data_IF_818867483037
#
_entry.id   IF_818867483037
#
_cell.length_a   1.000
_cell.length_b   1.000
_cell.length_c   1.000
_cell.angle_alpha   90.00
_cell.angle_beta   90.00
_cell.angle_gamma   90.00
#
_symmetry.space_group_name_H-M   'P 1'
#
loop_
_entity.id
_entity.type
_entity.pdbx_description
1 polymer ?
#
# COMPACT_ATOMS: atom_id res chain seq x y z
N UNK A 1 1.40 15.47 -10.59
CA UNK A 1 0.53 15.94 -9.89
C UNK A 1 -1.00 16.34 -10.82
N UNK A 2 -2.14 16.07 -10.87
CA UNK A 2 -2.91 17.83 -11.19
C UNK A 2 -3.88 17.48 -10.16
N UNK A 3 -4.43 19.46 -10.79
CA UNK A 3 -5.38 19.46 -9.39
C UNK A 3 -7.03 18.83 -9.70
N UNK A 4 -7.32 18.75 -8.70
CA UNK A 4 -9.14 18.14 -8.72
C UNK A 4 -9.69 18.86 -7.68
N UNK A 5 -10.54 19.23 -8.18
CA UNK A 5 -11.84 20.10 -6.67
C UNK A 5 -12.46 18.64 -6.38
N UNK A 6 -12.48 18.47 -5.02
CA UNK A 6 -13.72 17.26 -4.37
C UNK A 6 -13.91 17.91 -3.26
N UNK A 7 -14.92 17.46 -2.48
CA UNK A 7 -15.65 17.55 -1.44
C UNK A 7 -15.00 16.59 -0.18
N UNK A 8 -14.81 17.47 0.94
CA UNK A 8 -13.81 16.31 1.75
C UNK A 8 -14.12 16.82 3.22
N UNK A 9 -14.34 16.08 4.23
CA UNK A 9 -15.14 15.92 5.73
C UNK A 9 -13.65 16.55 6.10
N UNK A 10 -14.17 18.00 6.87
CA UNK A 10 -13.00 18.71 7.42
C UNK A 10 -12.59 17.68 8.97
N UNK A 11 -13.32 17.18 9.28
CA UNK A 11 -13.14 16.39 10.64
C UNK A 11 -12.29 15.08 10.34
N UNK A 12 -12.59 14.47 8.94
CA UNK A 12 -12.00 13.19 8.70
C UNK A 12 -10.26 13.81 8.17
N UNK A 13 -10.67 14.95 7.60
CA UNK A 13 -9.24 15.53 6.81
C UNK A 13 -7.98 15.75 8.25
N UNK A 14 -8.54 16.68 9.12
CA UNK A 14 -8.22 16.64 9.93
C UNK A 14 -7.33 15.37 11.40
N UNK A 15 -8.53 14.34 10.88
CA UNK A 15 -7.80 13.27 11.28
C UNK A 15 -7.06 12.82 10.69
N UNK A 16 -6.69 12.64 9.37
CA UNK A 16 -5.65 12.13 8.09
C UNK A 16 -4.46 12.68 8.67
N UNK A 17 -4.47 14.22 9.05
CA UNK A 17 -3.30 15.03 8.90
C UNK A 17 -2.87 14.84 10.38
N UNK A 18 -3.39 14.56 11.56
CA UNK A 18 -2.72 13.86 12.58
C UNK A 18 -2.33 12.40 12.41
N UNK A 19 -2.82 11.49 12.03
CA UNK A 19 -2.84 10.10 12.30
C UNK A 19 -0.85 10.04 11.02
N UNK A 20 -1.27 11.19 9.79
CA UNK A 20 0.13 10.95 9.36
C UNK A 20 1.25 12.01 9.23
N UNK A 21 0.94 12.97 10.62
CA UNK A 21 1.73 13.84 10.71
C UNK A 21 1.47 15.00 9.87
N UNK A 22 1.03 14.88 8.37
CA UNK A 22 1.78 16.07 7.90
C UNK A 22 1.07 17.12 8.13
N UNK A 23 2.00 18.34 7.54
CA UNK A 23 1.69 20.27 8.37
C UNK A 23 0.58 20.30 6.81
N UNK A 24 0.40 19.96 5.39
CA UNK A 24 -0.43 19.83 5.49
C UNK A 24 -1.88 19.61 4.54
N UNK A 25 -3.24 19.74 4.07
CA UNK A 25 -4.06 19.29 3.70
C UNK A 25 -3.71 18.34 2.17
N UNK A 26 -3.09 18.65 1.32
CA UNK A 26 -2.04 17.80 0.14
C UNK A 26 -1.62 17.19 0.57
N UNK A 27 -0.91 16.99 1.25
CA UNK A 27 0.14 16.15 2.10
C UNK A 27 -0.48 14.63 2.77
N UNK A 28 -1.63 15.13 3.58
CA UNK A 28 -2.41 14.37 4.39
C UNK A 28 -3.25 13.36 3.34
N UNK A 29 -3.81 14.34 2.13
CA UNK A 29 -4.61 13.28 1.02
C UNK A 29 -3.72 12.15 0.64
N UNK A 30 -2.50 13.11 -0.16
CA UNK A 30 -1.66 12.05 -0.70
C UNK A 30 -1.34 10.47 -0.02
N UNK A 31 -1.10 11.09 1.19
CA UNK A 31 -0.43 10.00 1.83
C UNK A 31 -1.11 8.83 2.49
N UNK A 32 -2.51 9.63 2.88
CA UNK A 32 -3.67 8.57 2.88
C UNK A 32 -4.23 7.53 1.59
N UNK A 33 -3.89 8.22 0.76
CA UNK A 33 -4.56 7.50 -0.70
C UNK A 33 -3.17 6.24 -1.11
N UNK A 34 -2.05 6.95 -0.27
CA UNK A 34 -1.18 5.97 -0.73
C UNK A 34 -1.17 4.79 0.13
N UNK A 35 -1.13 5.17 1.37
CA UNK A 35 -1.51 4.11 2.88
C UNK A 35 -2.58 3.23 2.03
N UNK A 36 -3.82 3.27 1.48
CA UNK A 36 -4.96 2.71 1.20
C UNK A 36 -4.42 1.86 0.06
N UNK A 37 -3.83 2.51 -1.05
CA UNK A 37 -3.22 1.38 -2.24
C UNK A 37 -2.50 0.78 -1.47
N UNK A 38 -0.82 0.68 -0.83
CA UNK A 38 -0.61 -0.34 -0.09
C UNK A 38 -1.03 -1.44 0.88
N UNK A 39 -2.13 -0.95 1.38
CA UNK A 39 -2.64 -1.90 2.04
C UNK A 39 -3.37 -2.82 1.21
N UNK A 40 -4.16 -2.28 0.42
CA UNK A 40 -4.64 -3.19 -0.73
C UNK A 40 -4.07 -4.21 -1.54
N UNK A 41 -2.58 -3.79 -1.99
CA UNK A 41 -1.65 -4.68 -2.44
C UNK A 41 -1.09 -5.58 -1.42
N UNK A 42 -0.71 -5.07 -0.18
CA UNK A 42 -0.06 -5.94 0.86
C UNK A 42 -1.51 -7.06 0.96
N UNK A 43 -2.41 -7.04 1.10
CA UNK A 43 -3.38 -8.01 1.30
C UNK A 43 -3.81 -8.89 -0.32
N UNK A 44 -3.38 -8.60 -1.47
CA UNK A 44 -3.36 -8.84 -2.79
C UNK A 44 -2.39 -10.23 -2.41
N UNK A 45 -0.98 -9.59 -2.03
CA UNK A 45 0.26 -10.40 -1.68
C UNK A 45 -0.04 -11.40 -1.08
N UNK A 46 -1.05 -11.36 0.38
CA UNK A 46 -1.44 -12.33 0.93
C UNK A 46 -1.71 -13.67 0.42
N UNK A 47 -2.93 -13.07 -0.52
CA UNK A 47 -3.97 -14.24 -1.23
C UNK A 47 -2.70 -14.41 -2.52
N UNK A 48 -1.99 -14.06 -3.02
CA UNK A 48 -1.15 -14.60 -3.75
C UNK A 48 -0.09 -15.54 -3.23
N UNK A 49 0.56 -15.51 -2.09
CA UNK A 49 1.34 -16.79 -1.29
C UNK A 49 -0.14 -17.91 -0.66
N UNK A 50 -1.41 -17.69 -0.36
CA UNK A 50 -2.57 -18.51 0.01
C UNK A 50 -2.30 -18.88 -1.12
N UNK A 51 -2.78 -18.74 -2.37
CA UNK A 51 -2.61 -19.64 -3.76
C UNK A 51 -1.84 -20.86 -4.18
N UNK A 52 -0.41 -20.76 -3.48
CA UNK A 52 0.42 -21.91 -3.09
C UNK A 52 1.68 -21.12 -4.62
N UNK A 53 1.34 -19.84 -5.49
CA UNK A 53 2.30 -19.84 -5.96
C UNK A 53 3.90 -19.63 -5.79
N UNK A 54 4.06 -19.53 -4.58
CA UNK A 54 5.57 -19.52 -3.85
C UNK A 54 5.98 -20.97 -3.40
N UNK A 55 5.43 -21.83 -3.18
CA UNK A 55 4.87 -22.80 -2.94
C UNK A 55 6.97 -23.39 -3.03
N UNK A 56 6.95 -23.85 -4.38
CA UNK A 56 8.57 -23.98 -5.00
C UNK A 56 9.68 -22.94 -4.57
N UNK A 57 9.50 -21.94 -3.78
CA UNK A 57 10.44 -20.92 -3.39
C UNK A 57 10.66 -21.67 -1.69
N UNK A 58 10.38 -22.54 -1.45
CA UNK A 58 10.83 -23.57 -0.38
C UNK A 58 12.26 -24.56 -0.54
N UNK A 59 12.00 -24.98 -1.84
CA UNK A 59 12.68 -26.35 -2.38
C UNK A 59 14.43 -25.36 -2.62
N UNK A 60 15.07 -25.79 -1.93
CA UNK A 60 16.49 -25.05 -1.92
C UNK A 60 17.33 -25.40 -3.52
N UNK A 61 16.98 -26.64 -4.34
CA UNK A 61 17.29 -26.75 -5.40
C UNK A 61 17.17 -25.61 -6.43
N UNK A 62 15.85 -25.31 -6.30
CA UNK A 62 14.95 -24.25 -7.60
C UNK A 62 15.89 -23.46 -7.06
N UNK A 63 15.79 -22.97 -5.72
CA UNK A 63 16.56 -21.47 -5.63
C UNK A 63 17.76 -21.41 -6.53
N UNK A 64 18.91 -22.48 -6.08
CA UNK A 64 20.21 -22.72 -6.76
C UNK A 64 19.99 -22.52 -8.08
N UNK A 65 18.72 -23.39 -8.83
CA UNK A 65 19.15 -22.88 -10.40
C UNK A 65 18.26 -21.55 -11.11
N UNK A 66 17.48 -21.08 -9.88
CA UNK A 66 16.94 -19.62 -10.52
C UNK A 66 18.64 -18.63 -10.30
N UNK A 67 19.55 -18.99 -9.48
CA UNK A 67 20.48 -17.79 -9.47
C UNK A 67 21.93 -18.32 -10.14
N UNK A 68 21.44 -18.97 -11.29
CA UNK A 68 22.43 -19.68 -12.30
C UNK A 68 22.69 -18.70 -13.56
#
# INVERSE_FOLDING_TARGET
MTKRLIDIDDALLAKAMEVTGAVTKKAAVNEALAQVVRRGEALGYIDLLQSGIAVDLDDARIIDDAQR
#
